data_IF_755682331463
#
_entry.id   IF_755682331463
#
_cell.length_a   1.000
_cell.length_b   1.000
_cell.length_c   1.000
_cell.angle_alpha   90.00
_cell.angle_beta   90.00
_cell.angle_gamma   90.00
#
_symmetry.space_group_name_H-M   'P 1'
#
loop_
_entity.id
_entity.type
_entity.pdbx_description
1 polymer ?
#
# COMPACT_ATOMS: atom_id res chain seq x y z
N UNK A 1 8.75 -23.91 3.80
CA UNK A 1 9.24 -22.43 4.83
C UNK A 1 9.40 -21.55 3.67
N UNK A 2 8.87 -20.62 3.26
CA UNK A 2 9.31 -19.67 1.97
C UNK A 2 10.76 -18.65 2.94
N UNK A 3 11.44 -18.42 2.18
CA UNK A 3 12.36 -17.47 2.75
C UNK A 3 12.06 -15.80 2.84
N UNK A 4 12.38 -15.62 4.18
CA UNK A 4 11.36 -14.18 3.83
C UNK A 4 12.74 -13.38 3.04
N UNK A 5 12.40 -12.56 1.95
CA UNK A 5 13.08 -11.36 1.00
C UNK A 5 13.21 -10.25 1.70
N UNK A 6 13.83 -9.69 1.85
CA UNK A 6 14.15 -8.35 2.07
C UNK A 6 14.70 -7.45 1.19
N UNK A 7 14.53 -6.19 0.80
CA UNK A 7 15.15 -5.49 0.29
C UNK A 7 15.58 -3.90 1.07
N UNK A 8 17.04 -3.74 1.06
CA UNK A 8 17.67 -2.43 1.59
C UNK A 8 16.67 -1.53 0.39
N UNK A 9 16.78 -0.19 0.89
CA UNK A 9 16.29 1.18 0.53
C UNK A 9 17.23 1.88 1.23
N UNK A 10 17.64 2.06 0.32
CA UNK A 10 19.59 3.05 0.06
C UNK A 10 19.73 4.32 -0.15
N UNK A 11 20.03 5.78 0.69
CA UNK A 11 19.78 7.27 0.58
C UNK A 11 20.93 6.85 -0.33
N UNK A 12 20.16 7.99 -1.80
CA UNK A 12 21.16 8.09 -3.23
C UNK A 12 22.11 8.96 -2.92
N UNK A 13 21.89 10.19 -2.06
CA UNK A 13 22.89 10.88 -1.64
C UNK A 13 23.96 10.55 -0.79
N UNK A 14 24.19 9.55 0.00
CA UNK A 14 25.03 9.32 0.87
C UNK A 14 25.64 7.93 0.91
N UNK A 15 24.55 6.59 0.22
CA UNK A 15 24.88 5.16 -0.17
C UNK A 15 24.28 4.61 1.10
N UNK A 16 24.03 5.13 2.41
CA UNK A 16 23.77 4.86 3.15
C UNK A 16 22.47 3.91 3.40
N UNK A 17 22.02 2.73 4.21
CA UNK A 17 20.80 1.74 4.50
C UNK A 17 19.98 3.44 5.12
N UNK A 18 18.77 3.29 4.71
CA UNK A 18 17.66 4.40 5.46
C UNK A 18 16.97 3.09 6.09
N UNK A 19 16.78 2.25 5.39
CA UNK A 19 15.26 1.07 6.13
C UNK A 19 15.82 -0.09 5.18
N UNK A 20 15.63 -1.74 5.65
CA UNK A 20 15.26 -3.14 5.47
C UNK A 20 13.70 -2.80 5.59
N UNK A 21 13.14 -3.12 4.42
CA UNK A 21 12.23 -3.84 4.28
C UNK A 21 11.39 -5.15 4.09
N UNK A 22 10.82 -5.68 4.72
CA UNK A 22 10.53 -7.06 4.57
C UNK A 22 9.63 -7.28 3.18
N UNK A 23 9.80 -8.52 2.48
CA UNK A 23 8.49 -9.03 1.83
C UNK A 23 7.62 -10.19 2.53
N UNK A 24 6.59 -9.74 1.62
CA UNK A 24 5.55 -10.90 1.95
C UNK A 24 5.49 -11.63 1.59
N UNK A 25 5.85 -13.13 1.79
CA UNK A 25 5.71 -14.44 0.88
C UNK A 25 4.27 -14.64 -0.28
N UNK A 26 4.45 -15.46 -1.05
CA UNK A 26 3.16 -15.86 -1.80
C UNK A 26 1.89 -16.22 -1.08
N UNK A 27 1.79 -16.97 -0.11
CA UNK A 27 0.45 -17.03 0.48
C UNK A 27 -0.07 -15.55 1.09
N UNK A 28 1.10 -14.49 1.61
CA UNK A 28 0.87 -13.36 2.15
C UNK A 28 0.11 -12.15 0.92
N UNK A 29 0.64 -12.63 -0.51
CA UNK A 29 0.21 -11.78 -1.27
C UNK A 29 -1.33 -12.25 -1.78
N UNK A 30 -1.19 -13.82 -1.82
CA UNK A 30 -2.57 -14.31 -2.02
C UNK A 30 -4.01 -13.94 -1.15
N UNK A 31 -3.39 -13.74 -0.13
CA UNK A 31 -4.34 -13.25 1.18
C UNK A 31 -4.87 -11.60 1.03
N UNK A 32 -3.74 -10.96 0.53
CA UNK A 32 -3.77 -9.34 -0.25
C UNK A 32 -5.05 -9.32 -0.92
N UNK A 33 -4.82 -9.90 -2.25
CA UNK A 33 -5.49 -10.33 -3.08
C UNK A 33 -7.19 -10.89 -3.24
N UNK A 34 -6.99 -11.29 -1.92
CA UNK A 34 -8.00 -11.82 -2.00
C UNK A 34 -8.94 -10.93 -1.39
N UNK A 35 -8.60 -10.17 -0.09
CA UNK A 35 -9.17 -9.27 0.87
C UNK A 35 -9.47 -8.12 -0.69
N UNK A 36 -8.67 -7.62 -1.24
CA UNK A 36 -8.95 -6.34 -2.10
C UNK A 36 -9.90 -7.16 -3.08
N UNK A 37 -10.11 -8.42 -4.20
CA UNK A 37 -11.37 -8.68 -4.73
C UNK A 37 -12.54 -8.59 -4.22
N UNK A 38 -12.46 -8.69 -2.53
CA UNK A 38 -13.36 -8.61 -1.99
C UNK A 38 -14.15 -7.78 -1.68
N UNK A 39 -13.29 -6.14 -1.29
CA UNK A 39 -13.77 -5.12 -1.18
C UNK A 39 -13.42 -4.29 -2.25
N UNK A 40 -13.07 -4.93 -3.48
CA UNK A 40 -13.80 -4.41 -4.94
C UNK A 40 -15.29 -4.47 -5.24
N UNK A 41 -15.89 -5.37 -4.61
CA UNK A 41 -17.09 -5.19 -5.24
C UNK A 41 -18.11 -4.03 -4.48
N UNK A 42 -17.95 -3.78 -3.30
CA UNK A 42 -18.17 -2.71 -2.65
C UNK A 42 -17.63 -1.37 -3.53
N UNK A 43 -16.60 -1.60 -3.50
CA UNK A 43 -16.26 0.09 -3.93
C UNK A 43 -16.42 0.13 -5.65
N UNK A 44 -17.38 -0.78 -6.28
CA UNK A 44 -17.60 -0.56 -7.33
C UNK A 44 -18.88 -0.66 -8.05
N UNK A 45 -19.71 -0.64 -6.45
CA UNK A 45 -20.79 -0.03 -6.59
C UNK A 45 -20.85 1.16 -5.94
N UNK A 46 -20.33 1.73 -5.66
CA UNK A 46 -20.47 3.22 -5.48
C UNK A 46 -20.75 4.09 -6.49
N UNK A 47 -21.30 5.30 -6.65
CA UNK A 47 -21.85 6.41 -7.10
C UNK A 47 -20.32 7.30 -7.57
N UNK A 48 -20.50 7.53 -8.48
CA UNK A 48 -19.36 8.81 -8.89
C UNK A 48 -18.44 9.28 -7.75
N UNK A 49 -19.58 10.29 -7.56
CA UNK A 49 -19.05 11.42 -6.49
C UNK A 49 -18.79 10.95 -4.80
N UNK A 50 -19.54 9.53 -4.25
CA UNK A 50 -18.85 8.78 -3.61
C UNK A 50 -17.40 8.41 -3.44
N UNK A 51 -16.79 7.94 -4.90
CA UNK A 51 -15.56 7.68 -4.72
C UNK A 51 -14.74 8.46 -5.12
N UNK A 52 -14.84 9.49 -5.35
CA UNK A 52 -14.09 11.28 -5.61
C UNK A 52 -14.45 11.85 -4.00
N UNK A 53 -15.27 11.54 -3.28
CA UNK A 53 -14.90 11.98 -1.76
C UNK A 53 -14.26 11.45 -0.91
N UNK A 54 -13.77 9.88 -1.11
CA UNK A 54 -13.01 9.00 -0.39
C UNK A 54 -11.51 9.24 -1.28
N UNK A 55 -11.27 9.29 -2.31
CA UNK A 55 -10.07 9.88 -2.83
C UNK A 55 -9.89 11.26 -2.17
N UNK A 56 -10.60 12.22 -2.07
CA UNK A 56 -10.35 13.57 -1.46
C UNK A 56 -9.86 13.46 -0.37
N UNK A 57 -10.85 12.80 0.60
CA UNK A 57 -10.58 12.12 1.88
C UNK A 57 -8.94 11.91 2.25
N UNK A 58 -8.84 10.61 1.54
CA UNK A 58 -7.38 10.32 1.52
C UNK A 58 -6.01 11.63 0.65
N UNK A 59 -6.49 12.57 -0.39
CA UNK A 59 -5.81 13.77 -0.11
C UNK A 59 -5.34 14.43 0.88
N UNK A 60 -6.99 14.97 1.17
CA UNK A 60 -6.51 15.80 2.46
C UNK A 60 -5.54 15.14 3.79
N UNK A 61 -5.60 13.94 4.03
CA UNK A 61 -5.09 13.21 5.03
C UNK A 61 -3.28 13.21 4.76
N UNK A 62 -3.47 12.88 3.24
CA UNK A 62 -1.61 13.06 3.19
C UNK A 62 -1.12 14.55 3.05
N UNK A 63 -2.38 15.33 2.72
CA UNK A 63 -1.51 16.76 2.71
C UNK A 63 -1.37 17.26 4.07
N UNK A 64 -1.98 16.41 5.33
CA UNK A 64 -2.18 16.88 6.63
C UNK A 64 -0.39 16.39 7.18
N UNK A 65 0.58 15.32 6.29
CA UNK A 65 1.51 14.97 7.06
C UNK A 65 2.61 15.35 5.90
N UNK A 66 2.54 16.28 5.23
CA UNK A 66 3.83 16.56 4.20
C UNK A 66 4.88 17.34 4.94
N UNK A 67 4.73 17.49 5.73
CA UNK A 67 6.04 17.81 6.71
C UNK A 67 6.74 16.97 8.02
#
# INVERSE_FOLDING_TARGET
>A
MAQATVSDVINPATEEVIRTVEHTDEAGVDDAVARAKAAQKAWARQAPAERAAALRAFASTVDAHIE
#
